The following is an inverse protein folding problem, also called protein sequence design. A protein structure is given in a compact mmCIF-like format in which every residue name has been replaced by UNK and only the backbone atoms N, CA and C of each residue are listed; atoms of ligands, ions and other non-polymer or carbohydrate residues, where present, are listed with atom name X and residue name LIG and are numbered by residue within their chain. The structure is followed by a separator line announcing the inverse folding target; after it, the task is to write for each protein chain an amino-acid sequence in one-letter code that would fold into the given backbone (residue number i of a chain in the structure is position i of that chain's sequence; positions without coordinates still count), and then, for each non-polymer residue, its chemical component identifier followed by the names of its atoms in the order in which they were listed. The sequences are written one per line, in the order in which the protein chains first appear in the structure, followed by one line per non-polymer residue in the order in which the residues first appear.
data_IF_732093681876
#
_entry.id   IF_732093681876
#
_cell.length_a   1.000
_cell.length_b   1.000
_cell.length_c   1.000
_cell.angle_alpha   90.00
_cell.angle_beta   90.00
_cell.angle_gamma   90.00
#
_symmetry.space_group_name_H-M   'P 1'
#
loop_
_entity.id
_entity.type
_entity.pdbx_description
1 polymer ?
#
# COMPACT_ATOMS: atom_id res chain seq x y z
N UNK A 1 14.01 -23.14 -12.42
CA UNK A 1 13.07 -23.05 -12.20
C UNK A 1 13.02 -21.82 -11.37
N UNK A 2 12.33 -20.99 -12.34
CA UNK A 2 12.19 -20.02 -12.22
C UNK A 2 11.20 -19.43 -11.21
N UNK A 3 11.66 -18.12 -10.84
CA UNK A 3 11.30 -17.67 -9.77
C UNK A 3 10.37 -16.25 -10.36
N UNK A 4 10.06 -16.61 -11.94
CA UNK A 4 9.90 -15.34 -12.13
C UNK A 4 8.26 -15.26 -11.89
N UNK A 5 7.70 -15.45 -11.35
CA UNK A 5 6.39 -15.25 -10.80
C UNK A 5 5.98 -13.51 -11.13
N UNK A 6 4.73 -13.17 -11.44
CA UNK A 6 4.77 -11.62 -11.47
C UNK A 6 3.90 -11.28 -10.21
N UNK A 7 4.66 -10.27 -9.92
CA UNK A 7 4.26 -9.96 -8.23
C UNK A 7 2.54 -9.13 -8.22
N UNK A 8 2.16 -9.92 -7.39
CA UNK A 8 0.53 -8.96 -7.56
C UNK A 8 -0.02 -8.20 -6.64
N UNK A 9 0.19 -6.68 -6.42
CA UNK A 9 -0.28 -5.69 -6.08
C UNK A 9 -1.66 -4.84 -6.01
N UNK A 10 -2.01 -4.85 -4.93
CA UNK A 10 -3.58 -3.96 -4.84
C UNK A 10 -2.83 -2.52 -4.63
N UNK A 11 -3.54 -1.98 -5.23
CA UNK A 11 -3.84 -0.51 -4.83
C UNK A 11 -5.16 0.39 -4.56
N UNK A 12 -5.27 0.98 -3.51
CA UNK A 12 -6.61 1.60 -2.82
C UNK A 12 -6.60 3.19 -3.19
N UNK A 13 -6.97 4.08 -3.38
CA UNK A 13 -7.09 5.08 -3.90
C UNK A 13 -8.37 6.03 -3.99
N UNK A 14 -9.02 6.72 -3.67
CA UNK A 14 -10.44 7.40 -3.56
C UNK A 14 -10.02 7.93 -5.22
N UNK A 15 -9.00 8.81 -5.38
CA UNK A 15 -8.79 9.06 -6.95
C UNK A 15 -8.80 8.07 -8.18
N UNK A 16 -9.64 8.24 -8.92
CA UNK A 16 -9.81 6.94 -10.30
C UNK A 16 -8.45 7.81 -11.06
N UNK A 17 -8.12 8.79 -11.04
CA UNK A 17 -7.01 9.30 -11.84
C UNK A 17 -5.45 9.28 -11.68
N UNK A 18 -5.72 9.12 -9.90
CA UNK A 18 -4.73 8.16 -9.08
C UNK A 18 -4.11 6.65 -9.42
N UNK A 19 -4.91 5.76 -9.33
CA UNK A 19 -4.83 4.94 -9.50
C UNK A 19 -4.93 4.36 -11.18
N UNK A 20 -4.97 4.82 -11.85
CA UNK A 20 -5.01 4.39 -13.05
C UNK A 20 -3.67 4.66 -13.40
N UNK A 21 -2.90 6.28 -13.58
CA UNK A 21 -1.57 6.35 -13.55
C UNK A 21 -0.96 5.19 -13.32
N UNK A 22 -1.00 5.08 -11.83
CA UNK A 22 -0.12 4.21 -11.06
C UNK A 22 0.19 2.84 -11.32
N UNK A 23 -1.39 2.08 -11.63
CA UNK A 23 -1.25 0.94 -12.34
C UNK A 23 -0.67 1.03 -13.46
N UNK A 24 -0.64 1.90 -14.73
CA UNK A 24 -0.05 1.64 -15.98
C UNK A 24 1.55 1.83 -15.62
N UNK A 25 1.76 2.63 -14.52
CA UNK A 25 3.14 2.96 -14.86
C UNK A 25 3.81 0.65 -13.96
N UNK A 26 2.98 0.50 -13.10
CA UNK A 26 3.37 -0.53 -12.37
C UNK A 26 3.30 -1.50 -13.20
N UNK A 27 2.17 -1.71 -14.17
CA UNK A 27 2.15 -2.83 -15.25
C UNK A 27 3.47 -2.56 -16.29
N UNK A 28 3.57 -1.48 -16.50
CA UNK A 28 3.98 -0.95 -17.78
C UNK A 28 6.20 -1.86 -17.29
N UNK A 29 6.17 -1.86 -15.63
CA UNK A 29 7.03 -2.61 -14.92
C UNK A 29 6.76 -3.87 -14.41
N UNK A 30 5.84 -4.72 -15.22
CA UNK A 30 5.65 -5.90 -15.12
C UNK A 30 5.47 -6.75 -13.78
N UNK A 31 4.49 -5.70 -13.42
CA UNK A 31 3.52 -6.03 -12.02
C UNK A 31 2.34 -6.14 -12.22
N UNK A 32 1.42 -6.88 -11.69
CA UNK A 32 -0.19 -7.16 -11.79
C UNK A 32 -0.61 -6.00 -10.79
N UNK A 33 -1.55 -5.59 -11.25
CA UNK A 33 -2.06 -4.82 -9.97
C UNK A 33 -3.66 -4.29 -10.36
N UNK A 34 -4.50 -4.96 -9.12
CA UNK A 34 -5.89 -4.21 -9.26
C UNK A 34 -5.98 -3.29 -8.35
N UNK A 35 -7.12 -2.48 -8.48
CA UNK A 35 -7.22 -1.04 -7.81
C UNK A 35 -8.67 -0.92 -7.56
N UNK A 36 -8.95 -0.57 -6.66
CA UNK A 36 -9.83 0.18 -6.02
C UNK A 36 -9.86 1.29 -5.51
N UNK A 37 -11.13 2.07 -5.39
CA UNK A 37 -11.13 3.46 -5.10
C UNK A 37 -12.54 3.69 -4.07
N UNK A 38 -12.74 3.00 -3.55
CA UNK A 38 -13.18 2.64 -2.47
C UNK A 38 -12.59 1.33 -1.00
N UNK A 39 -12.65 1.91 0.14
CA UNK A 39 -12.26 0.74 1.39
C UNK A 39 -13.39 -0.11 1.19
N UNK A 40 -14.67 -0.04 1.52
CA UNK A 40 -15.51 -0.65 1.66
C UNK A 40 -15.55 -1.75 0.51
N UNK A 41 -16.02 -1.56 -0.72
CA UNK A 41 -15.46 -2.35 -1.86
C UNK A 41 -13.91 -3.45 -1.40
N UNK A 42 -13.11 -2.87 -1.12
CA UNK A 42 -11.52 -3.29 -1.24
C UNK A 42 -11.71 -4.42 0.07
N UNK A 43 -12.64 -4.25 0.73
CA UNK A 43 -12.66 -4.79 2.05
C UNK A 43 -13.59 -6.12 1.66
N UNK A 44 -14.37 -6.50 0.53
CA UNK A 44 -15.27 -7.05 0.37
C UNK A 44 -14.63 -8.20 -0.87
N UNK A 45 -13.70 -7.80 -1.83
CA UNK A 45 -13.15 -8.00 -2.48
C UNK A 45 -11.78 -8.97 -2.19
N UNK A 46 -11.37 -8.52 -1.08
CA UNK A 46 -9.93 -8.58 -0.65
C UNK A 46 -9.93 -10.03 -0.45
N UNK A 47 -8.78 -10.28 -1.49
CA UNK A 47 -8.26 -12.65 -1.02
C UNK A 47 -7.25 -12.73 -0.42
N UNK A 48 -6.91 -13.28 0.74
CA UNK A 48 -6.50 -13.41 1.43
C UNK A 48 -5.12 -14.23 1.12
N UNK A 49 -4.00 -14.22 1.01
CA UNK A 49 -2.84 -14.66 0.74
C UNK A 49 -2.66 -14.80 -1.11
N UNK A 50 -3.07 -13.44 -1.52
CA UNK A 50 -3.33 -13.20 -3.09
C UNK A 50 -2.27 -12.23 -3.47
N UNK A 51 -2.11 -11.55 -2.58
CA UNK A 51 -1.54 -9.90 -3.17
C UNK A 51 -0.21 -10.61 -2.23
N UNK A 52 0.89 -9.63 -2.86
CA UNK A 52 2.57 -9.56 -2.30
C UNK A 52 2.76 -8.43 -1.95
N UNK A 53 1.97 -7.10 -2.00
CA UNK A 53 1.93 -5.83 -1.70
C UNK A 53 0.75 -5.69 -1.77
N UNK A 54 0.44 -4.38 -0.77
CA UNK A 54 -0.83 -3.71 -0.82
C UNK A 54 -0.36 -2.39 -0.32
N UNK A 55 -0.69 -1.54 -1.18
CA UNK A 55 -0.51 -0.05 -1.24
C UNK A 55 -1.86 1.01 -1.03
N UNK A 56 -1.51 1.75 0.21
CA UNK A 56 -3.02 1.96 0.34
C UNK A 56 -2.34 3.85 0.52
N UNK A 57 -3.77 4.56 0.04
CA UNK A 57 -3.73 5.93 0.43
C UNK A 57 -4.18 6.44 2.28
N UNK A 58 -3.90 7.31 2.19
CA UNK A 58 -4.35 7.58 3.57
C UNK A 58 -5.85 8.51 4.06
N UNK A 59 -6.08 9.47 3.18
CA UNK A 59 -6.88 10.04 3.28
C UNK A 59 -8.09 10.28 2.61
N UNK A 60 -8.79 9.17 2.90
CA UNK A 60 -10.22 8.88 1.90
C UNK A 60 -11.23 8.80 2.29
N UNK A 61 -12.48 9.24 1.78
CA UNK A 61 -13.84 9.18 3.11
C UNK A 61 -14.74 7.76 3.07
N UNK A 62 -15.17 7.86 4.35
CA UNK A 62 -15.64 6.86 4.84
C UNK A 62 -14.67 6.31 5.98
N UNK A 63 -13.24 5.68 5.07
CA UNK A 63 -12.95 4.88 5.95
C UNK A 63 -11.45 5.14 5.80
N UNK A 64 -10.29 5.87 6.32
CA UNK A 64 -9.05 6.15 5.78
C UNK A 64 -8.24 5.20 5.47
N UNK A 65 -6.89 5.24 5.26
CA UNK A 65 -5.81 4.09 4.92
C UNK A 65 -5.60 3.41 6.11
N UNK A 66 -5.58 4.08 7.47
CA UNK A 66 -5.11 3.37 8.95
C UNK A 66 -6.45 2.25 9.11
N UNK A 67 -7.61 2.78 8.69
CA UNK A 67 -8.57 1.54 9.04
C UNK A 67 -8.67 0.88 8.36
N UNK A 68 -8.71 0.69 6.94
CA UNK A 68 -8.76 -0.07 6.35
C UNK A 68 -7.63 -1.34 6.32
N UNK A 69 -5.84 -0.57 6.88
CA UNK A 69 -4.61 -1.44 6.84
C UNK A 69 -5.06 -2.64 7.91
N UNK A 70 -5.54 -1.63 9.07
CA UNK A 70 -6.37 -2.75 10.15
C UNK A 70 -7.32 -3.77 9.85
N UNK A 71 -7.93 -3.62 9.18
CA UNK A 71 -9.00 -4.54 8.80
C UNK A 71 -8.47 -5.40 7.73
N UNK A 72 -7.43 -5.29 6.71
CA UNK A 72 -7.25 -6.21 6.19
C UNK A 72 -6.20 -6.89 6.47
N UNK A 73 -5.38 -6.41 7.91
CA UNK A 73 -4.49 -7.14 8.40
C UNK A 73 -4.90 -8.23 9.91
N UNK A 74 -6.31 -7.73 9.80
CA UNK A 74 -7.28 -8.86 10.64
C UNK A 74 -7.40 -10.21 9.56
N UNK A 75 -7.51 -9.85 8.19
CA UNK A 75 -7.75 -11.28 7.34
C UNK A 75 -6.58 -11.63 6.96
N UNK A 76 -5.45 -10.74 6.71
CA UNK A 76 -3.74 -11.44 6.19
C UNK A 76 -3.05 -10.68 7.29
N UNK A 77 -2.47 -11.38 7.86
CA UNK A 77 -1.55 -10.63 8.88
C UNK A 77 0.12 -11.05 8.32
N UNK A 78 0.17 -11.63 7.00
CA UNK A 78 1.68 -11.34 6.62
C UNK A 78 2.05 -10.76 5.07
N UNK A 79 1.21 -10.21 4.55
CA UNK A 79 0.89 -9.09 3.95
C UNK A 79 1.56 -8.26 3.68
N UNK A 80 2.39 -7.47 2.92
CA UNK A 80 3.11 -6.02 3.01
C UNK A 80 2.27 -5.23 2.35
N UNK A 81 1.92 -4.11 3.49
CA UNK A 81 1.41 -2.92 3.26
C UNK A 81 2.51 -1.63 3.37
N UNK A 82 1.98 -0.87 2.36
CA UNK A 82 2.71 0.51 2.46
C UNK A 82 1.25 1.53 2.11
N UNK A 83 2.06 2.53 2.86
CA UNK A 83 0.59 4.34 2.26
C UNK A 83 1.47 4.95 1.35
N UNK A 84 0.47 5.73 0.56
CA UNK A 84 0.92 6.40 -0.37
C UNK A 84 0.35 7.82 0.26
N UNK A 85 0.55 8.65 0.30
CA UNK A 85 0.05 10.11 0.92
C UNK A 85 0.27 10.88 0.07
N UNK A 86 -0.19 12.15 -0.60
CA UNK A 86 0.17 13.51 -0.83
C UNK A 86 0.40 14.42 0.69
N UNK A 87 0.64 14.37 1.78
CA UNK A 87 0.54 14.82 2.50
C UNK A 87 1.35 14.94 4.32
N UNK A 88 3.01 15.21 3.81
CA UNK A 88 3.57 15.11 5.06
C UNK A 88 3.55 15.39 5.98
N UNK A 89 2.34 16.69 6.26
CA UNK A 89 2.06 16.64 7.41
C UNK A 89 0.76 15.77 7.97
N UNK A 90 0.17 15.19 7.21
CA UNK A 90 -0.77 13.95 7.65
C UNK A 90 -0.18 12.78 7.77
N UNK A 91 0.67 12.88 7.37
CA UNK A 91 1.44 11.40 8.04
C UNK A 91 2.31 11.42 9.27
N UNK A 92 2.94 13.00 9.39
CA UNK A 92 3.61 13.32 10.88
C UNK A 92 2.26 12.88 11.74
N UNK A 93 0.91 13.61 11.68
CA UNK A 93 -0.38 13.82 12.31
C UNK A 93 -0.17 12.30 13.00
N UNK A 94 -0.12 11.42 12.09
CA UNK A 94 -0.59 10.22 12.37
C UNK A 94 0.24 9.53 13.21
N UNK A 95 1.84 9.68 12.41
CA UNK A 95 2.54 8.83 13.23
C UNK A 95 2.88 9.48 14.78
N UNK A 96 2.03 10.98 15.14
CA UNK A 96 2.18 11.08 16.46
C UNK A 96 0.90 10.75 16.73
N UNK A 97 -0.19 10.77 16.97
CA UNK A 97 -1.60 10.38 16.93
C UNK A 97 -1.63 8.82 17.37
N UNK A 98 -1.00 8.44 16.57
CA UNK A 98 -1.40 6.43 16.39
C UNK A 98 -0.06 6.16 16.46
N UNK A 99 0.81 6.23 17.46
CA UNK A 99 2.07 6.05 17.76
C UNK A 99 2.16 4.61 17.37
N UNK A 100 1.19 3.75 18.11
CA UNK A 100 1.56 2.01 18.07
C UNK A 100 1.55 2.18 16.34
N UNK A 101 1.08 1.80 15.54
CA UNK A 101 1.00 1.90 13.92
C UNK A 101 2.09 2.04 13.76
N UNK A 102 2.63 3.95 14.04
CA UNK A 102 3.83 4.25 13.44
C UNK A 102 5.11 3.81 13.80
N UNK A 103 5.15 3.64 14.89
CA UNK A 103 6.27 2.18 15.45
C UNK A 103 6.12 1.33 14.66
N UNK A 104 5.32 0.23 14.92
CA UNK A 104 5.37 -0.64 14.04
C UNK A 104 5.56 -0.50 12.50
N UNK A 105 4.61 0.18 11.60
CA UNK A 105 5.21 0.00 10.47
C UNK A 105 6.47 0.56 9.70
N UNK A 106 7.00 1.88 10.87
CA UNK A 106 7.95 2.52 10.25
C UNK A 106 7.64 3.46 9.19
N UNK A 107 9.04 4.35 9.05
CA UNK A 107 9.44 5.30 8.34
C UNK A 107 9.42 4.93 6.76
N UNK A 108 10.07 3.42 6.59
CA UNK A 108 9.85 2.98 5.19
C UNK A 108 9.07 2.63 4.49
N UNK A 109 7.73 2.28 5.09
CA UNK A 109 6.47 1.96 4.76
C UNK A 109 5.71 3.12 3.84
N UNK A 110 5.86 4.45 3.85
CA UNK A 110 5.15 5.51 4.05
C UNK A 110 5.83 6.17 2.43
N UNK A 111 5.25 6.32 1.43
CA UNK A 111 5.62 7.47 0.13
C UNK A 111 4.80 8.06 -0.03
N UNK A 112 5.75 10.01 -0.05
CA UNK A 112 4.48 10.53 -0.18
C UNK A 112 4.98 11.18 -1.75
N UNK A 113 3.56 11.45 -1.80
CA UNK A 113 3.25 11.91 -3.25
C UNK A 113 3.89 13.12 -3.44
N UNK A 114 4.03 14.23 -4.36
CA UNK A 114 4.36 13.34 -5.70
C UNK A 114 5.79 12.62 -6.00
N UNK A 115 6.06 11.28 -6.57
CA UNK A 115 6.85 10.80 -6.39
C UNK A 115 7.09 10.54 -7.96
N UNK A 116 8.54 10.13 -8.65
CA UNK A 116 9.00 10.17 -9.68
C UNK A 116 8.80 8.54 -9.86
N UNK A 117 8.49 8.16 -10.96
CA UNK A 117 8.05 6.63 -11.66
C UNK A 117 9.42 5.64 -11.34
N UNK A 118 10.07 6.09 -11.57
CA UNK A 118 11.64 5.23 -11.10
C UNK A 118 11.67 4.97 -9.79
N UNK A 119 11.46 6.36 -8.91
CA UNK A 119 11.61 6.45 -7.40
C UNK A 119 10.55 5.63 -6.85
N UNK A 120 9.57 5.01 -7.04
CA UNK A 120 8.60 4.41 -7.06
C UNK A 120 8.36 2.83 -7.03
N UNK A 121 9.28 2.85 -8.05
CA UNK A 121 9.21 1.59 -8.89
C UNK A 121 10.39 1.10 -7.63
N UNK A 122 11.83 1.24 -7.95
CA UNK A 122 12.50 1.17 -6.58
C UNK A 122 12.01 0.91 -5.36
N UNK A 123 11.38 2.01 -4.86
CA UNK A 123 10.59 1.80 -3.42
C UNK A 123 9.95 0.32 -3.02
N UNK A 124 8.97 0.35 -3.85
CA UNK A 124 8.16 -0.45 -3.84
C UNK A 124 8.72 -2.35 -4.08
N UNK A 125 9.86 -2.26 -4.56
CA UNK A 125 10.88 -3.15 -4.78
C UNK A 125 11.66 -3.28 -3.93
N UNK A 126 12.00 -2.44 -3.45
CA UNK A 126 12.90 -2.69 -1.90
C UNK A 126 11.61 -3.01 -0.72
N UNK A 127 10.71 -2.39 -0.74
CA UNK A 127 9.51 -3.51 0.32
C UNK A 127 9.25 -4.76 -0.20
N UNK A 128 9.62 -4.84 -1.12
CA UNK A 128 8.58 -6.55 -1.88
C UNK A 128 10.13 -7.60 -0.97
N UNK A 129 11.09 -6.61 -1.18
CA UNK A 129 12.48 -7.74 -1.21
C UNK A 129 12.84 -7.61 0.12
N UNK A 130 12.61 -6.79 0.96
CA UNK A 130 12.64 -6.77 2.58
C UNK A 130 12.16 -8.20 3.25
N UNK A 131 12.89 -8.47 4.30
CA UNK A 131 12.05 -9.37 5.24
C UNK A 131 11.29 -8.33 6.25
N UNK A 132 10.88 -7.56 6.41
CA UNK A 132 9.80 -6.68 6.87
C UNK A 132 8.70 -6.94 6.52
N UNK A 133 7.70 -7.68 7.35
CA UNK A 133 6.68 -7.69 7.04
C UNK A 133 5.85 -6.71 7.27
N UNK A 134 6.32 -5.54 7.10
CA UNK A 134 5.50 -4.50 7.52
C UNK A 134 5.21 -4.10 8.45
N UNK A 135 4.21 -4.62 9.16
CA UNK A 135 4.04 -4.89 10.77
C UNK A 135 5.25 -5.79 11.47
N UNK A 136 5.51 -5.02 12.63
CA UNK A 136 6.04 -5.74 13.26
C UNK A 136 5.12 -6.64 14.28
N UNK A 137 4.46 -7.22 14.43
CA UNK A 137 3.48 -7.92 15.09
C UNK A 137 3.87 -7.98 16.38
#
# INVERSE_FOLDING_TARGET
MSNNKVKKLLLVDDEPDVTYTIKNILEDNGFHVDTFNDPVTTLKSYTNNFYDLVILDIKMPKMDGFELYTKIREKDSKVKICFLTASEMYYEKYRKTRSEIGRIIGKDCFIQKPIKNEDLIKKLTDIMNSDITTILV
#
